data_IF_296774344520
#
_entry.id   IF_296774344520
#
_cell.length_a   1.000
_cell.length_b   1.000
_cell.length_c   1.000
_cell.angle_alpha   90.00
_cell.angle_beta   90.00
_cell.angle_gamma   90.00
#
_symmetry.space_group_name_H-M   'P 1'
#
loop_
_entity.id
_entity.type
_entity.pdbx_description
1 polymer ?
#
# COMPACT_ATOMS: atom_id res chain seq x y z
N UNK A 1 4.30 19.72 -45.68
CA UNK A 1 5.22 20.43 -44.25
C UNK A 1 3.95 20.74 -43.26
N UNK A 2 3.52 19.97 -42.13
CA UNK A 2 2.88 20.48 -41.08
C UNK A 2 3.90 19.67 -40.02
N UNK A 3 4.32 21.20 -39.19
CA UNK A 3 5.46 21.07 -37.39
C UNK A 3 4.52 19.79 -36.51
N UNK A 4 5.30 18.90 -35.98
CA UNK A 4 4.40 18.13 -35.13
C UNK A 4 5.41 19.24 -33.83
N UNK A 5 4.54 20.10 -33.00
CA UNK A 5 4.09 20.54 -31.69
C UNK A 5 4.94 19.67 -31.05
N UNK A 6 6.11 19.30 -30.53
CA UNK A 6 6.60 18.84 -29.02
C UNK A 6 6.09 19.50 -28.04
N UNK A 7 5.05 19.23 -27.29
CA UNK A 7 4.99 19.79 -25.96
C UNK A 7 5.71 19.25 -25.35
N UNK A 8 7.17 20.25 -24.58
CA UNK A 8 7.70 19.96 -23.69
C UNK A 8 6.69 19.91 -22.48
N UNK A 9 6.23 18.80 -21.50
CA UNK A 9 6.15 18.31 -20.20
C UNK A 9 7.39 18.73 -19.32
N UNK A 10 7.00 20.00 -19.07
CA UNK A 10 7.81 20.52 -17.63
C UNK A 10 8.04 19.65 -16.46
N UNK A 11 9.07 19.64 -15.59
CA UNK A 11 9.36 18.97 -14.91
C UNK A 11 7.73 18.50 -13.92
N UNK A 12 7.60 16.88 -13.70
CA UNK A 12 6.94 16.33 -13.05
C UNK A 12 7.29 16.25 -11.43
N UNK A 13 6.84 16.77 -10.72
CA UNK A 13 7.41 16.34 -9.14
C UNK A 13 6.06 15.42 -8.51
N UNK A 14 6.37 14.49 -8.67
CA UNK A 14 5.56 13.04 -8.30
C UNK A 14 5.49 13.06 -6.48
N UNK A 15 4.81 13.86 -6.18
CA UNK A 15 4.43 14.06 -4.54
C UNK A 15 3.20 12.80 -4.62
N UNK A 16 3.24 12.12 -3.82
CA UNK A 16 2.39 11.27 -3.75
C UNK A 16 1.95 11.86 -2.44
N UNK A 17 0.97 13.00 -2.14
CA UNK A 17 0.09 13.38 -0.64
C UNK A 17 -1.01 12.47 -1.27
N UNK A 18 -1.46 11.85 -0.49
CA UNK A 18 -2.74 11.19 -0.06
C UNK A 18 -3.25 12.46 0.62
N UNK A 19 -5.06 12.68 -0.04
CA UNK A 19 -5.80 14.05 0.31
C UNK A 19 -5.79 13.63 1.84
N UNK A 20 -5.43 14.73 2.93
CA UNK A 20 -5.53 15.43 4.00
C UNK A 20 -7.72 15.27 4.32
N UNK A 21 -7.76 14.23 5.01
CA UNK A 21 -9.08 13.90 6.01
C UNK A 21 -8.92 15.27 6.29
N UNK A 22 -9.93 16.45 6.18
CA UNK A 22 -10.16 17.50 7.20
C UNK A 22 -11.04 17.27 8.21
N UNK A 23 -10.67 16.34 9.14
CA UNK A 23 -12.03 15.95 10.15
C UNK A 23 -11.39 15.54 11.45
N UNK A 24 -10.30 16.51 12.02
CA UNK A 24 -10.15 16.50 13.82
C UNK A 24 -11.25 17.20 14.22
N UNK A 25 -11.96 16.44 14.82
CA UNK A 25 -13.09 16.96 16.08
C UNK A 25 -12.00 17.77 17.04
N UNK A 26 -12.05 18.80 17.76
CA UNK A 26 -10.88 19.21 18.73
C UNK A 26 -11.31 18.41 20.21
N UNK A 27 -10.26 18.00 20.62
CA UNK A 27 -10.52 17.39 21.83
C UNK A 27 -11.19 18.25 22.96
N UNK A 28 -11.65 17.31 23.40
CA UNK A 28 -12.55 18.11 24.67
C UNK A 28 -11.81 18.60 25.90
N UNK A 29 -11.96 20.27 26.23
CA UNK A 29 -11.52 20.75 27.39
C UNK A 29 -10.87 19.56 28.28
N UNK A 30 -9.61 18.96 28.97
CA UNK A 30 -9.75 18.47 30.59
C UNK A 30 -10.68 19.42 31.17
N UNK A 31 -11.52 18.78 31.92
CA UNK A 31 -12.07 18.95 33.27
C UNK A 31 -11.16 19.77 34.29
N UNK A 32 -11.06 20.75 34.88
CA UNK A 32 -10.46 21.49 35.84
C UNK A 32 -10.67 20.82 36.82
N UNK A 33 -9.33 20.63 37.40
CA UNK A 33 -8.81 20.16 38.70
C UNK A 33 -9.62 20.16 39.96
N UNK A 34 -9.92 19.36 40.86
CA UNK A 34 -10.64 20.06 42.28
C UNK A 34 -9.70 20.32 42.96
N UNK A 35 -9.73 21.03 43.90
CA UNK A 35 -8.61 21.41 44.89
C UNK A 35 -8.19 20.38 45.63
N UNK A 36 -6.85 20.87 46.45
CA UNK A 36 -6.57 19.61 47.40
C UNK A 36 -7.23 19.68 48.56
N UNK A 37 -7.62 18.34 48.52
CA UNK A 37 -8.47 17.18 49.76
C UNK A 37 -7.55 17.90 51.20
N UNK A 38 -8.33 18.47 52.29
CA UNK A 38 -7.53 18.72 53.71
C UNK A 38 -7.09 17.34 54.15
N UNK A 39 -5.89 17.37 54.86
CA UNK A 39 -5.55 15.94 55.56
C UNK A 39 -6.41 15.50 56.36
N UNK A 40 -6.48 14.01 56.69
CA UNK A 40 -7.27 13.57 57.90
C UNK A 40 -5.98 12.97 58.93
N UNK A 41 -6.28 12.93 60.16
CA UNK A 41 -5.08 12.68 61.18
C UNK A 41 -4.86 10.92 61.06
N UNK A 42 -4.43 10.62 61.74
CA UNK A 42 -3.80 9.50 61.73
C UNK A 42 -4.70 8.06 62.89
N UNK A 43 -5.13 7.11 62.35
CA UNK A 43 -6.21 6.57 63.02
C UNK A 43 -5.92 5.00 62.85
N UNK A 44 -5.20 4.11 63.38
CA UNK A 44 -6.04 2.52 63.12
C UNK A 44 -5.64 1.88 62.13
N UNK A 45 -4.54 1.10 62.33
CA UNK A 45 -3.72 -0.43 62.15
C UNK A 45 -5.01 -1.22 61.91
N UNK A 46 -5.48 -1.23 60.14
CA UNK A 46 -6.48 -2.29 59.96
C UNK A 46 -6.33 -1.83 58.55
N UNK A 47 -5.09 -1.72 57.58
CA UNK A 47 -5.05 -1.50 55.91
C UNK A 47 -4.12 -1.77 55.51
N UNK A 48 -3.49 -3.40 55.72
CA UNK A 48 -2.00 -3.96 55.07
C UNK A 48 -2.81 -5.05 53.59
N UNK A 49 -4.25 -4.81 53.76
CA UNK A 49 -4.62 -5.88 52.97
C UNK A 49 -5.19 -5.34 51.29
N UNK A 50 -5.62 -4.17 51.66
CA UNK A 50 -6.51 -3.41 50.46
C UNK A 50 -5.66 -3.09 49.00
N UNK A 51 -4.23 -2.95 49.66
CA UNK A 51 -3.07 -2.12 49.22
C UNK A 51 -2.42 -3.19 47.82
N UNK A 52 -2.28 -4.59 48.26
CA UNK A 52 -1.89 -5.56 47.24
C UNK A 52 -2.83 -5.47 46.14
N UNK A 53 -4.33 -5.84 46.48
CA UNK A 53 -5.26 -6.30 45.24
C UNK A 53 -5.61 -4.96 44.27
N UNK A 54 -4.95 -3.20 44.73
CA UNK A 54 -5.28 -2.22 43.61
C UNK A 54 -4.18 -2.50 42.66
N UNK A 55 -2.93 -2.67 43.51
CA UNK A 55 -1.44 -2.87 42.69
C UNK A 55 -1.47 -3.39 41.85
N UNK A 56 -2.03 -4.67 41.65
CA UNK A 56 -2.28 -5.77 40.93
C UNK A 56 -2.92 -5.59 39.83
N UNK A 57 -4.24 -4.93 40.24
CA UNK A 57 -5.02 -4.55 38.95
C UNK A 57 -4.33 -3.44 38.35
N UNK A 58 -3.71 -2.68 38.49
CA UNK A 58 -2.72 -1.52 37.84
C UNK A 58 -1.70 -2.05 37.09
N UNK A 59 -1.09 -3.24 37.37
CA UNK A 59 -0.26 -3.83 36.76
C UNK A 59 -0.85 -5.01 35.70
N UNK A 60 -1.52 -5.66 36.16
CA UNK A 60 -2.85 -6.44 35.02
C UNK A 60 -2.94 -5.34 34.42
N UNK A 61 -3.80 -4.27 34.28
CA UNK A 61 -4.30 -3.25 33.29
C UNK A 61 -3.42 -2.50 32.29
N UNK A 62 -1.95 -2.30 32.98
CA UNK A 62 -1.21 -1.84 32.17
C UNK A 62 -0.46 -3.09 31.15
N UNK A 63 -0.54 -3.97 31.65
CA UNK A 63 0.03 -5.52 30.81
C UNK A 63 -1.19 -5.79 29.67
N UNK A 64 -2.30 -5.82 30.22
CA UNK A 64 -3.51 -5.84 28.72
C UNK A 64 -3.40 -4.74 28.06
N UNK A 65 -2.99 -3.28 28.38
CA UNK A 65 -3.24 -2.35 27.78
C UNK A 65 -1.82 -2.23 26.60
N UNK A 66 -0.80 -2.38 27.43
CA UNK A 66 0.64 -3.04 26.35
C UNK A 66 0.39 -4.00 25.13
N UNK A 67 -0.56 -5.42 26.07
CA UNK A 67 -0.19 -6.47 24.89
C UNK A 67 -1.47 -5.87 23.37
N UNK A 68 -2.00 -5.22 24.13
CA UNK A 68 -3.29 -4.90 23.03
C UNK A 68 -2.57 -3.78 22.09
N UNK A 69 -1.71 -2.75 22.47
CA UNK A 69 -1.05 -1.78 21.31
C UNK A 69 0.09 -3.03 20.76
N UNK A 70 0.78 -4.14 21.46
CA UNK A 70 1.19 -4.89 20.34
C UNK A 70 0.54 -5.79 19.46
N UNK A 71 -0.76 -5.98 20.24
CA UNK A 71 -1.35 -6.55 18.93
C UNK A 71 -2.13 -5.78 17.79
N UNK A 72 -1.61 -4.65 17.40
CA UNK A 72 -2.14 -3.62 16.66
C UNK A 72 -1.16 -4.06 15.37
N UNK A 73 -1.92 -4.91 14.13
CA UNK A 73 -1.48 -5.47 13.10
C UNK A 73 -0.76 -4.12 12.51
N UNK A 74 0.33 -4.12 12.14
CA UNK A 74 1.43 -3.40 11.36
C UNK A 74 1.31 -4.05 9.94
N UNK A 75 1.15 -3.23 9.09
CA UNK A 75 1.10 -3.82 7.72
C UNK A 75 2.49 -4.37 7.38
N UNK A 76 2.42 -5.66 6.64
CA UNK A 76 4.10 -6.23 6.43
C UNK A 76 4.75 -5.62 5.88
N UNK A 77 5.82 -5.28 6.59
CA UNK A 77 7.37 -4.54 5.65
C UNK A 77 7.82 -5.61 5.03
N UNK A 78 8.67 -5.25 3.86
CA UNK A 78 9.58 -6.20 2.94
C UNK A 78 10.78 -6.63 3.55
N UNK A 79 11.10 -7.97 3.53
CA UNK A 79 12.40 -8.25 4.53
C UNK A 79 13.70 -7.62 3.38
N UNK A 80 14.72 -7.75 3.70
CA UNK A 80 16.35 -7.87 3.55
C UNK A 80 16.58 -8.92 2.18
N UNK A 81 15.85 -9.93 2.34
CA UNK A 81 16.05 -10.60 1.09
C UNK A 81 15.22 -11.11 0.31
N UNK A 82 13.72 -10.21 0.20
CA UNK A 82 12.48 -10.03 -0.85
C UNK A 82 13.09 -8.42 -1.76
N UNK A 83 14.67 -7.50 -1.10
CA UNK A 83 15.09 -6.50 -1.88
C UNK A 83 15.12 -6.83 -3.47
N UNK A 84 15.62 -8.38 -3.88
CA UNK A 84 16.03 -9.11 -4.99
C UNK A 84 16.17 -7.88 -6.14
N UNK A 85 16.13 -8.25 -7.27
CA UNK A 85 16.12 -7.72 -8.80
C UNK A 85 15.58 -7.07 -9.03
N UNK A 86 15.41 -5.73 -9.82
CA UNK A 86 14.55 -4.82 -10.39
C UNK A 86 13.98 -5.09 -12.09
N UNK A 87 14.93 -6.33 -12.09
CA UNK A 87 14.39 -7.02 -13.56
C UNK A 87 14.53 -7.83 -13.61
N UNK A 88 14.17 -8.66 -14.86
CA UNK A 88 14.43 -10.38 -15.00
C UNK A 88 15.81 -11.21 -15.37
N UNK A 89 16.38 -11.74 -14.51
CA UNK A 89 17.37 -12.21 -14.95
C UNK A 89 17.29 -13.40 -16.02
N UNK A 90 18.10 -13.60 -17.20
CA UNK A 90 18.26 -13.86 -18.35
C UNK A 90 17.30 -13.58 -18.99
N UNK A 91 17.16 -14.50 -20.69
CA UNK A 91 16.57 -14.02 -21.61
C UNK A 91 14.77 -14.11 -22.03
N UNK A 92 14.59 -14.06 -20.57
CA UNK A 92 12.23 -13.45 -20.87
C UNK A 92 12.00 -12.64 -21.56
N UNK A 93 12.91 -11.77 -21.88
CA UNK A 93 12.32 -10.22 -22.10
C UNK A 93 11.57 -9.60 -23.74
N UNK A 94 11.75 -11.14 -24.46
CA UNK A 94 10.53 -10.40 -25.68
C UNK A 94 9.22 -10.69 -25.75
N UNK A 95 9.00 -11.47 -24.09
CA UNK A 95 6.67 -11.20 -24.30
C UNK A 95 6.48 -10.04 -24.21
N UNK A 96 5.76 -9.61 -24.74
CA UNK A 96 4.70 -8.52 -25.11
C UNK A 96 3.18 -9.09 -25.59
N UNK A 97 2.37 -7.98 -24.61
CA UNK A 97 1.33 -8.05 -25.27
C UNK A 97 0.64 -6.77 -25.87
N UNK A 98 -0.32 -6.88 -26.20
CA UNK A 98 -0.72 -5.44 -27.70
C UNK A 98 -1.67 -4.88 -26.09
N UNK A 99 -1.65 -4.00 -26.73
CA UNK A 99 -2.55 -2.76 -26.25
C UNK A 99 -3.74 -3.13 -25.68
N UNK A 100 -4.14 -3.64 -24.21
CA UNK A 100 -5.46 -3.53 -23.39
C UNK A 100 -5.46 -3.39 -22.45
N UNK A 101 -6.77 -2.50 -21.59
CA UNK A 101 -6.88 -1.89 -20.45
C UNK A 101 -6.89 -2.72 -19.29
N UNK A 102 -6.22 -2.82 -17.94
CA UNK A 102 -6.42 -4.00 -16.95
C UNK A 102 -7.83 -4.00 -16.41
N UNK A 103 -8.64 -5.38 -15.95
CA UNK A 103 -9.97 -5.11 -15.60
C UNK A 103 -10.20 -5.35 -14.13
N UNK A 104 -8.95 -6.15 -13.54
CA UNK A 104 -8.67 -7.13 -12.44
C UNK A 104 -7.25 -7.31 -12.29
N UNK A 105 -6.75 -7.52 -10.74
CA UNK A 105 -5.59 -8.06 -10.63
C UNK A 105 -6.23 -9.46 -9.38
N UNK A 106 -4.96 -10.13 -9.63
CA UNK A 106 -5.10 -11.39 -8.49
C UNK A 106 -3.97 -11.43 -7.91
N UNK A 107 -3.37 -11.75 -6.53
CA UNK A 107 -2.11 -12.28 -6.27
C UNK A 107 -2.82 -13.29 -5.11
N UNK A 108 -2.47 -14.84 -5.34
CA UNK A 108 -3.08 -15.22 -4.54
C UNK A 108 -1.51 -15.57 -3.20
N UNK A 109 -0.63 -15.46 -3.19
CA UNK A 109 0.43 -15.51 -2.16
C UNK A 109 0.32 -14.34 -1.18
N UNK A 110 -1.30 -13.54 -1.06
CA UNK A 110 -1.19 -12.42 0.07
C UNK A 110 -2.78 -12.27 0.05
N UNK A 111 -3.63 -13.45 -0.91
CA UNK A 111 -5.07 -12.77 -0.90
C UNK A 111 -5.75 -11.42 -1.46
N UNK A 112 -5.01 -11.30 -2.67
CA UNK A 112 -5.60 -10.19 -3.05
C UNK A 112 -5.94 -10.52 -4.45
N UNK A 113 -7.68 -9.72 -4.47
CA UNK A 113 -8.65 -10.09 -5.60
C UNK A 113 -9.33 -8.63 -5.98
N UNK A 114 -8.82 -7.80 -6.75
CA UNK A 114 -9.44 -6.29 -6.74
C UNK A 114 -9.91 -5.77 -7.95
N UNK A 115 -10.94 -5.70 -8.47
CA UNK A 115 -11.58 -5.33 -9.82
C UNK A 115 -10.18 -3.70 -9.82
N UNK A 116 -9.87 -2.87 -11.30
CA UNK A 116 -9.09 -2.11 -11.05
C UNK A 116 -9.92 -1.00 -11.78
N UNK A 117 -9.83 0.34 -11.05
CA UNK A 117 -10.24 1.30 -11.20
C UNK A 117 -9.11 2.11 -12.26
N UNK A 118 -9.14 2.74 -13.39
CA UNK A 118 -8.23 3.92 -14.24
C UNK A 118 -8.16 5.31 -13.72
N UNK A 119 -7.06 4.88 -13.16
CA UNK A 119 -7.06 6.64 -12.38
C UNK A 119 -5.82 7.58 -13.29
N UNK A 120 -5.76 8.86 -13.34
CA UNK A 120 -4.65 9.25 -13.65
C UNK A 120 -3.80 10.38 -12.83
N UNK A 121 -3.91 11.80 -13.02
CA UNK A 121 -3.37 12.95 -12.03
C UNK A 121 -4.47 13.84 -11.87
N UNK A 122 -4.05 14.73 -10.53
CA UNK A 122 -5.39 15.52 -10.20
C UNK A 122 -4.43 16.82 -10.96
N UNK A 123 -5.19 18.20 -11.21
CA UNK A 123 -5.21 19.28 -11.71
C UNK A 123 -3.53 19.53 -11.03
N UNK A 124 -3.43 19.27 -9.78
CA UNK A 124 -2.21 20.14 -8.49
C UNK A 124 -0.95 18.76 -8.85
N UNK A 125 -0.99 18.27 -10.30
CA UNK A 125 0.04 17.39 -10.67
C UNK A 125 0.20 16.04 -9.51
N UNK A 126 -0.61 15.38 -8.44
CA UNK A 126 -0.57 14.88 -7.75
C UNK A 126 -0.99 13.50 -8.23
N UNK A 127 -1.10 12.44 -7.87
CA UNK A 127 -1.71 10.96 -8.45
C UNK A 127 -3.17 10.90 -7.64
N UNK A 128 -4.40 10.35 -8.53
CA UNK A 128 -5.44 10.19 -8.36
C UNK A 128 -5.24 9.09 -7.72
N UNK A 129 -5.82 8.73 -6.23
CA UNK A 129 -5.50 7.56 -5.70
C UNK A 129 -7.39 6.70 -5.31
N UNK A 130 -7.54 5.37 -5.35
CA UNK A 130 -8.75 4.98 -5.00
C UNK A 130 -9.50 5.52 -3.97
N UNK A 131 -10.73 5.72 -3.81
CA UNK A 131 -11.78 5.95 -2.78
C UNK A 131 -11.40 5.31 -1.79
N UNK A 132 -10.91 5.94 -0.12
CA UNK A 132 -10.86 5.71 0.87
C UNK A 132 -12.20 4.43 1.46
N UNK A 133 -13.00 4.85 0.85
CA UNK A 133 -14.55 4.27 0.86
C UNK A 133 -14.90 2.67 0.28
N UNK A 134 -14.03 2.82 -0.33
CA UNK A 134 -13.78 2.02 -1.10
C UNK A 134 -11.97 0.47 -1.03
N UNK A 135 -11.54 0.21 0.31
CA UNK A 135 -10.42 -0.30 0.61
C UNK A 135 -10.02 -1.53 -0.23
N UNK A 136 -10.98 -2.96 -1.21
CA UNK A 136 -10.72 -3.19 -1.63
C UNK A 136 -10.13 -2.89 -3.17
N UNK A 137 -10.46 -1.68 -3.64
CA UNK A 137 -10.08 -1.23 -5.12
C UNK A 137 -8.63 -0.87 -4.89
N UNK A 138 -7.87 -1.58 -5.77
CA UNK A 138 -6.39 -0.99 -6.57
C UNK A 138 -7.21 -0.02 -7.97
N UNK A 139 -5.97 0.29 -8.64
CA UNK A 139 -5.74 1.54 -9.27
C UNK A 139 -4.66 1.58 -10.69
N UNK A 140 -5.11 0.55 -11.74
CA UNK A 140 -4.30 1.43 -13.23
C UNK A 140 -4.03 2.59 -13.09
N UNK A 141 -2.78 3.44 -12.98
CA UNK A 141 -2.09 4.71 -13.78
C UNK A 141 -2.35 4.38 -15.29
N UNK A 142 -3.35 5.11 -15.79
CA UNK A 142 -3.70 5.31 -16.87
C UNK A 142 -2.81 6.04 -18.11
N UNK A 143 -1.63 6.90 -17.50
CA UNK A 143 -0.34 7.50 -18.45
C UNK A 143 0.27 6.38 -18.26
N UNK A 144 0.82 5.12 -17.77
CA UNK A 144 1.88 4.32 -17.59
C UNK A 144 1.12 3.47 -19.20
N UNK A 145 2.25 2.46 -19.77
CA UNK A 145 1.83 1.50 -20.45
C UNK A 145 0.33 0.64 -20.25
N UNK A 146 -0.25 -0.18 -20.65
CA UNK A 146 -1.04 -1.35 -20.16
C UNK A 146 -0.35 -2.57 -19.88
N UNK A 147 -0.82 -3.04 -19.28
CA UNK A 147 0.50 -4.47 -17.84
C UNK A 147 0.39 -5.52 -19.11
N UNK A 148 1.88 -5.92 -19.67
CA UNK A 148 2.11 -6.78 -20.72
C UNK A 148 2.51 -6.18 -21.61
N UNK A 149 2.93 -4.77 -21.93
CA UNK A 149 3.24 -3.62 -23.34
C UNK A 149 4.31 -3.48 -22.69
N UNK A 150 5.48 -3.73 -23.91
CA UNK A 150 7.02 -3.21 -23.28
C UNK A 150 7.14 -1.92 -22.71
N UNK A 151 7.40 -2.15 -21.24
CA UNK A 151 7.97 -0.21 -20.40
C UNK A 151 6.69 -1.16 -19.23
N UNK A 152 6.90 0.07 -18.37
CA UNK A 152 6.58 0.07 -17.16
C UNK A 152 4.80 0.33 -17.21
N UNK A 153 4.17 -0.50 -16.31
CA UNK A 153 2.83 -0.74 -15.73
C UNK A 153 2.93 -0.11 -14.52
N UNK A 154 1.89 0.24 -13.89
CA UNK A 154 2.03 0.87 -12.47
C UNK A 154 0.12 0.74 -11.97
N UNK A 155 0.18 0.10 -10.79
CA UNK A 155 -1.38 -0.64 -10.44
C UNK A 155 -0.51 0.29 -8.55
N UNK A 156 -1.58 1.15 -8.20
CA UNK A 156 -1.27 1.27 -6.91
C UNK A 156 -2.94 1.07 -6.50
N UNK A 157 -2.64 0.86 -4.50
CA UNK A 157 -3.41 0.41 -3.82
C UNK A 157 -3.27 1.20 -2.25
N UNK A 158 -4.14 1.14 -1.18
CA UNK A 158 -4.13 1.49 -0.12
C UNK A 158 -3.14 0.49 0.74
N UNK A 159 -2.26 1.27 1.25
CA UNK A 159 -1.97 -0.34 2.90
C UNK A 159 -3.13 -0.42 3.89
N UNK A 160 -3.63 0.66 4.37
CA UNK A 160 -4.72 0.70 5.36
C UNK A 160 -5.75 2.25 5.17
N UNK A 161 -7.26 1.87 6.09
CA UNK A 161 -7.90 2.92 6.22
C UNK A 161 -8.18 3.26 7.43
N UNK A 162 -8.65 3.86 8.22
CA UNK A 162 -9.50 4.35 9.55
C UNK A 162 -10.08 2.74 10.13
N UNK A 163 -10.77 1.97 8.98
CA UNK A 163 -11.45 1.05 9.10
C UNK A 163 -10.28 -0.35 9.26
N UNK A 164 -9.28 -0.27 8.59
CA UNK A 164 -8.69 -1.61 9.06
C UNK A 164 -8.10 -2.00 8.25
N UNK A 165 -7.35 -2.68 7.57
CA UNK A 165 -6.28 -3.23 6.24
C UNK A 165 -7.26 -3.48 4.63
N UNK A 166 -6.43 -2.88 4.02
CA UNK A 166 -6.86 -2.24 2.50
C UNK A 166 -6.30 -3.60 1.81
N UNK A 167 -6.54 -3.21 0.25
CA UNK A 167 -6.18 -4.14 -0.96
C UNK A 167 -4.66 -4.52 -0.69
N UNK A 168 -3.88 -3.66 -0.29
CA UNK A 168 -2.38 -3.83 -0.47
C UNK A 168 -1.76 -3.84 1.27
N UNK A 169 -2.58 -4.11 1.75
CA UNK A 169 -1.86 -4.22 3.37
C UNK A 169 -0.53 -5.33 3.18
N UNK A 170 -1.02 -6.37 2.60
CA UNK A 170 -0.41 -6.87 2.62
C UNK A 170 1.64 -7.37 1.94
N UNK A 171 1.02 -5.86 0.76
CA UNK A 171 2.33 -6.15 -0.23
C UNK A 171 3.28 -6.13 -0.24
N UNK A 172 3.91 -6.09 1.21
CA UNK A 172 5.37 -6.05 1.84
C UNK A 172 5.80 -7.78 2.00
N UNK A 173 4.94 -7.93 1.80
CA UNK A 173 4.86 -9.46 2.86
C UNK A 173 5.08 -10.44 0.94
N UNK A 174 5.40 -9.85 0.11
CA UNK A 174 5.46 -10.55 -1.16
C UNK A 174 7.39 -10.79 -1.21
N UNK A 175 7.12 -12.06 -1.78
CA UNK A 175 8.53 -12.47 -2.53
C UNK A 175 9.10 -12.63 -3.96
N UNK A 176 10.61 -12.84 -4.34
CA UNK A 176 10.45 -12.83 -5.13
C UNK A 176 9.90 -14.50 -6.13
N UNK A 177 9.86 -14.43 -7.15
CA UNK A 177 9.21 -16.30 -7.73
C UNK A 177 7.74 -15.59 -7.41
N UNK A 178 7.08 -15.21 -6.48
CA UNK A 178 5.27 -14.91 -6.18
C UNK A 178 4.76 -14.36 -7.63
N UNK A 179 3.23 -14.86 -8.29
CA UNK A 179 2.92 -14.49 -9.47
C UNK A 179 2.02 -13.28 -9.56
N UNK A 180 1.76 -12.14 -10.06
CA UNK A 180 0.43 -11.46 -10.60
C UNK A 180 0.09 -11.63 -11.70
N UNK A 181 -1.23 -11.87 -11.40
CA UNK A 181 -1.92 -11.95 -12.63
C UNK A 181 -2.75 -10.90 -12.77
N UNK A 182 -2.98 -10.08 -14.02
CA UNK A 182 -3.55 -9.34 -14.53
C UNK A 182 -4.10 -9.51 -15.63
N UNK A 183 -6.00 -9.76 -15.53
CA UNK A 183 -6.86 -10.06 -16.62
C UNK A 183 -6.66 -8.56 -17.51
N UNK A 184 -6.95 -8.45 -18.57
CA UNK A 184 -6.92 -7.61 -19.28
C UNK A 184 -8.39 -7.29 -20.50
N UNK A 185 -9.12 -6.23 -20.96
CA UNK A 185 -10.26 -5.89 -21.58
C UNK A 185 -11.05 -7.50 -22.25
N UNK A 186 -9.34 -7.34 -23.36
CA UNK A 186 -9.46 -8.29 -24.30
C UNK A 186 -9.43 -10.06 -24.07
N UNK A 187 -10.01 -10.33 -22.02
CA UNK A 187 -9.86 -11.62 -22.12
C UNK A 187 -8.35 -12.27 -21.89
N UNK A 188 -7.39 -11.70 -22.40
CA UNK A 188 -5.95 -12.17 -21.64
C UNK A 188 -6.00 -11.73 -20.11
N UNK A 189 -5.24 -13.02 -19.31
CA UNK A 189 -4.71 -12.97 -18.30
C UNK A 189 -2.92 -12.45 -18.80
N UNK A 190 -2.18 -11.38 -18.00
CA UNK A 190 -0.84 -11.30 -17.90
C UNK A 190 0.07 -11.80 -16.89
N UNK A 191 0.57 -12.58 -16.84
CA UNK A 191 0.85 -13.13 -15.13
C UNK A 191 2.61 -12.77 -15.23
N UNK A 192 2.43 -12.20 -14.27
CA UNK A 192 3.95 -11.47 -13.96
C UNK A 192 4.84 -12.13 -12.63
N UNK A 193 5.62 -12.38 -12.83
CA UNK A 193 6.34 -12.44 -11.58
C UNK A 193 7.40 -11.94 -10.94
N UNK A 194 7.25 -11.78 -9.55
CA UNK A 194 7.83 -11.13 -8.71
C UNK A 194 9.44 -11.23 -8.76
N UNK A 195 10.04 -9.59 -8.77
CA UNK A 195 11.34 -9.90 -8.59
C UNK A 195 12.09 -9.30 -7.69
N UNK A 196 11.45 -8.72 -6.73
CA UNK A 196 12.11 -7.39 -5.49
C UNK A 196 10.69 -6.90 -4.72
N UNK A 197 10.87 -6.74 -3.48
CA UNK A 197 9.73 -5.70 -3.33
C UNK A 197 11.01 -5.06 -2.14
N UNK A 198 10.85 -3.64 -2.40
CA UNK A 198 11.59 -2.91 -1.72
C UNK A 198 11.04 -1.14 -1.07
N UNK A 199 11.14 -1.10 0.37
CA UNK A 199 10.66 0.45 0.66
C UNK A 199 11.72 1.41 0.39
N UNK A 200 10.91 2.46 0.22
CA UNK A 200 11.31 3.92 -0.28
C UNK A 200 11.24 5.35 0.22
N UNK A 201 12.00 5.53 1.57
CA UNK A 201 10.98 7.30 2.01
C UNK A 201 10.31 8.09 1.20
N UNK A 202 9.56 8.33 1.21
CA UNK A 202 8.66 8.89 0.30
C UNK A 202 9.41 10.68 -0.23
N UNK A 203 10.64 11.05 1.16
CA UNK A 203 11.09 12.17 0.68
C UNK A 203 12.65 11.63 -0.19
N UNK A 204 12.92 10.66 -0.93
CA UNK A 204 13.78 10.53 -1.16
C UNK A 204 13.28 9.31 -2.57
N UNK A 205 12.08 8.97 -2.83
CA UNK A 205 11.37 8.63 -3.60
C UNK A 205 11.54 8.02 -5.01
N UNK A 206 11.98 7.09 -5.76
CA UNK A 206 12.90 7.27 -6.76
C UNK A 206 11.81 6.89 -8.17
N UNK A 207 10.91 8.36 -8.53
CA UNK A 207 10.19 8.54 -9.04
C UNK A 207 9.97 7.76 -10.24
N UNK A 208 11.23 8.32 -11.17
CA UNK A 208 12.00 8.11 -12.35
C UNK A 208 12.20 6.49 -12.52
N UNK A 209 12.82 5.43 -11.94
CA UNK A 209 12.48 4.13 -11.48
C UNK A 209 11.11 3.32 -11.69
N UNK A 210 10.40 3.88 -10.58
CA UNK A 210 9.38 3.41 -9.99
C UNK A 210 8.14 3.74 -11.41
N UNK A 211 8.05 4.94 -11.81
CA UNK A 211 6.90 5.39 -13.36
C UNK A 211 7.18 5.43 -14.08
N UNK A 212 8.83 5.51 -14.70
CA UNK A 212 9.33 6.33 -15.74
C UNK A 212 10.36 4.99 -16.67
N UNK A 213 10.93 4.33 -15.97
CA UNK A 213 11.57 3.36 -16.13
C UNK A 213 11.21 2.58 -17.84
N UNK A 214 12.38 3.05 -18.74
CA UNK A 214 12.37 2.99 -19.96
C UNK A 214 12.99 1.30 -20.36
N UNK A 215 12.28 0.17 -19.66
CA UNK A 215 12.27 -1.12 -19.30
C UNK A 215 12.32 -1.45 -20.65
N UNK A 216 13.21 -2.72 -21.61
CA UNK A 216 13.13 -3.24 -22.33
C UNK A 216 12.15 -4.55 -22.85
N UNK A 217 11.32 -4.52 -21.32
CA UNK A 217 10.18 -5.99 -21.27
C UNK A 217 9.58 -5.27 -20.54
N UNK A 218 8.42 -6.11 -20.52
CA UNK A 218 7.12 -5.70 -19.68
C UNK A 218 7.36 -5.81 -18.55
N UNK A 219 7.29 -4.50 -17.60
CA UNK A 219 7.59 -4.39 -16.56
C UNK A 219 5.87 -3.59 -15.86
N UNK A 220 6.32 -4.88 -14.58
CA UNK A 220 5.22 -4.09 -13.67
C UNK A 220 5.63 -3.94 -12.08
N UNK A 221 4.89 -2.52 -11.81
CA UNK A 221 4.90 -1.93 -10.10
C UNK A 221 4.01 -2.27 -9.74
N UNK A 222 3.98 -2.73 -8.67
CA UNK A 222 2.63 -2.17 -7.55
C UNK A 222 2.84 -1.47 -6.22
N UNK A 223 2.17 -0.67 -6.03
CA UNK A 223 2.83 0.62 -5.12
C UNK A 223 1.73 1.03 -4.03
N UNK A 224 2.22 1.03 -2.63
CA UNK A 224 1.25 1.31 -1.22
C UNK A 224 1.76 2.30 -0.29
N UNK A 225 1.16 2.53 0.12
CA UNK A 225 2.10 3.22 1.59
C UNK A 225 2.55 2.45 2.46
N UNK A 226 3.78 2.32 3.27
CA UNK A 226 4.32 1.51 4.14
C UNK A 226 5.34 2.39 4.83
N UNK A 227 6.23 1.80 6.06
CA UNK A 227 7.26 2.14 6.85
C UNK A 227 6.31 3.07 8.10
N UNK A 228 7.00 3.60 8.51
CA UNK A 228 6.87 4.20 9.66
C UNK A 228 5.12 5.29 9.64
N UNK A 229 3.96 5.14 10.17
CA UNK A 229 3.13 5.79 10.48
C UNK A 229 3.50 7.27 11.18
N UNK A 230 3.59 8.67 10.61
CA UNK A 230 3.56 10.03 11.57
C UNK A 230 1.76 10.37 11.81
N UNK A 231 1.75 10.21 13.48
CA UNK A 231 0.39 10.63 13.50
C UNK A 231 0.42 11.96 13.40
N UNK A 232 1.50 12.87 13.60
CA UNK A 232 1.33 14.52 13.53
C UNK A 232 0.63 14.72 11.87
N UNK A 233 1.54 13.81 10.98
CA UNK A 233 0.61 14.39 9.86
C UNK A 233 -0.07 13.70 8.69
N UNK A 234 -0.73 12.55 9.78
CA UNK A 234 -1.47 11.42 9.51
C UNK A 234 -1.14 10.63 8.19
N UNK A 235 0.42 10.58 7.96
CA UNK A 235 1.15 9.48 6.65
C UNK A 235 1.99 8.46 7.00
N UNK A 236 2.10 7.62 6.40
CA UNK A 236 3.04 7.06 6.12
C UNK A 236 4.35 7.46 5.25
N UNK A 237 5.63 7.06 6.18
CA UNK A 237 7.09 7.93 5.68
C UNK A 237 7.71 7.52 4.41
N UNK A 238 6.69 6.24 4.28
CA UNK A 238 7.30 5.50 3.31
C UNK A 238 6.45 5.09 2.04
N UNK A 239 7.15 4.85 0.61
CA UNK A 239 6.12 3.61 0.11
C UNK A 239 6.66 2.18 -0.06
N UNK A 240 5.81 1.33 -0.41
CA UNK A 240 6.24 -0.12 -0.92
C UNK A 240 6.11 -0.52 -1.91
N UNK A 241 7.00 -0.77 -2.43
CA UNK A 241 7.05 -1.32 -4.56
C UNK A 241 7.91 -2.48 -4.73
N UNK A 242 6.73 -3.11 -5.35
CA UNK A 242 6.88 -4.47 -5.94
C UNK A 242 7.32 -4.28 -7.53
N UNK A 243 8.08 -4.76 -7.82
CA UNK A 243 9.05 -5.51 -9.32
C UNK A 243 8.57 -6.80 -9.66
N UNK A 244 7.96 -6.08 -11.31
CA UNK A 244 7.71 -8.00 -11.25
C UNK A 244 8.27 -7.58 -12.47
N UNK A 245 7.89 -8.98 -13.27
CA UNK A 245 8.22 -8.59 -15.05
C UNK A 245 6.85 -9.82 -15.45
N UNK A 246 6.90 -9.50 -17.02
CA UNK A 246 5.86 -10.40 -17.33
C UNK A 246 6.26 -12.08 -17.95
N UNK A 247 5.94 -13.18 -17.50
CA UNK A 247 6.23 -13.92 -17.72
C UNK A 247 5.75 -15.26 -18.45
N UNK A 248 4.16 -15.29 -18.87
CA UNK A 248 3.66 -15.91 -19.13
C UNK A 248 2.10 -14.99 -19.65
N UNK A 249 1.34 -15.35 -20.70
CA UNK A 249 0.03 -15.29 -20.59
C UNK A 249 -0.68 -15.84 -21.13
N UNK A 250 -2.49 -16.04 -20.70
CA UNK A 250 -3.31 -17.12 -21.35
C UNK A 250 -4.74 -16.07 -20.90
N UNK A 251 -5.34 -17.15 -21.95
CA UNK A 251 -7.43 -16.57 -22.35
C UNK A 251 -7.60 -17.60 -21.57
N UNK A 252 -8.65 -16.92 -20.21
CA UNK A 252 -9.39 -17.79 -20.13
C UNK A 252 -10.08 -18.96 -21.00
N UNK A 253 -9.73 -19.84 -20.41
CA UNK A 253 -10.65 -20.75 -21.51
C UNK A 253 -12.34 -20.60 -21.26
N UNK A 254 -12.76 -20.78 -22.33
CA UNK A 254 -14.58 -21.12 -22.26
C UNK A 254 -14.57 -22.31 -21.70
N UNK A 255 -15.21 -22.46 -20.87
CA UNK A 255 -15.47 -23.57 -20.30
C UNK A 255 -16.83 -23.92 -20.59
N UNK A 256 -17.19 -24.13 -22.29
CA UNK A 256 -17.93 -25.10 -22.93
C UNK A 256 -18.73 -26.05 -21.77
N UNK A 257 -20.32 -25.13 -21.12
CA UNK A 257 -21.08 -26.29 -20.36
C UNK A 257 -21.31 -27.28 -21.28
N UNK A 258 -20.72 -28.42 -20.97
CA UNK A 258 -21.12 -29.82 -21.49
C UNK A 258 -22.60 -29.83 -21.05
N UNK A 259 -23.40 -29.52 -22.03
CA UNK A 259 -25.16 -29.69 -21.75
C UNK A 259 -25.87 -31.60 -22.47
#
# INVERSE_FOLDING_TARGET
MRGAERRRIAGFRVVMSWPEGRFAPSPPRPPRSPGPPRSPRPGGLRSRVAGVAGALLIVGGAAAVGAAVAAQQHAPQPSLAAAGATGPAGKAWWLSLRHSPPVSIEIPAIGVHSVLLRLGVKPDGTMQVPPLQRPSLAAWYKYSVTPGQIGTSVIEGHVDTKQGPAVFYRLGALRPGDLVNVRLADGITAVFRVTGVRQYLKSKFPAKTVYRDATRFAALRLITCGGAFNYATSQYLSSTVVFAFLVTSHRAGHHKAAT
#
